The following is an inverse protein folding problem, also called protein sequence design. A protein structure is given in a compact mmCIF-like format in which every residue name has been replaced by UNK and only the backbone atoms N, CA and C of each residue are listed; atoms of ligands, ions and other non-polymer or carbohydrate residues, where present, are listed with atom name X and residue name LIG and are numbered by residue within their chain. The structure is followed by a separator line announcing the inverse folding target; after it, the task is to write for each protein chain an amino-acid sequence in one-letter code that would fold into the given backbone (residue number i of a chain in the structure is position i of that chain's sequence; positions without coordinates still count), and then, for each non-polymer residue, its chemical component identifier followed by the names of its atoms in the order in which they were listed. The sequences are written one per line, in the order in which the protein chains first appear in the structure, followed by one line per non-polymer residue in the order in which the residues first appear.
data_IF_384479028764
#
_entry.id   IF_384479028764
#
_cell.length_a   1.000
_cell.length_b   1.000
_cell.length_c   1.000
_cell.angle_alpha   90.00
_cell.angle_beta   90.00
_cell.angle_gamma   90.00
#
_symmetry.space_group_name_H-M   'P 1'
#
loop_
_entity.id
_entity.type
_entity.pdbx_description
1 polymer ?
#
# COMPACT_ATOMS: atom_id res chain seq x y z
N UNK A 1 8.57 13.88 -56.84
CA UNK A 1 9.58 13.86 -55.69
C UNK A 1 8.05 14.72 -54.54
N UNK A 2 7.16 15.15 -54.50
CA UNK A 2 5.98 15.35 -53.67
C UNK A 2 5.27 14.10 -52.85
N UNK A 3 5.26 12.83 -53.32
CA UNK A 3 5.06 11.68 -52.69
C UNK A 3 5.92 11.16 -51.72
N UNK A 4 7.32 11.52 -51.10
CA UNK A 4 7.91 11.26 -50.38
C UNK A 4 7.97 11.62 -49.05
N UNK A 5 7.52 13.15 -49.55
CA UNK A 5 7.28 14.09 -48.24
C UNK A 5 6.41 13.95 -47.52
N UNK A 6 5.13 13.77 -48.36
CA UNK A 6 3.95 13.29 -47.64
C UNK A 6 4.00 12.03 -46.97
N UNK A 7 4.64 10.98 -47.42
CA UNK A 7 4.96 9.99 -46.36
C UNK A 7 5.78 10.18 -44.90
N UNK A 8 6.61 10.97 -45.32
CA UNK A 8 7.52 11.54 -43.85
C UNK A 8 7.10 12.00 -42.95
N UNK A 9 5.89 13.00 -43.19
CA UNK A 9 5.00 14.32 -42.57
C UNK A 9 4.04 12.64 -41.70
N UNK A 10 3.68 12.01 -42.36
CA UNK A 10 2.36 11.05 -41.86
C UNK A 10 3.57 10.08 -40.58
N UNK A 11 4.47 9.83 -40.97
CA UNK A 11 5.22 8.60 -40.26
C UNK A 11 5.27 10.02 -38.83
N UNK A 12 5.85 11.24 -39.59
CA UNK A 12 5.99 12.01 -38.07
C UNK A 12 5.30 12.41 -37.57
N UNK A 13 3.83 12.73 -37.60
CA UNK A 13 2.67 12.53 -37.03
C UNK A 13 2.47 11.39 -36.43
N UNK A 14 2.32 10.23 -36.65
CA UNK A 14 2.34 9.10 -36.14
C UNK A 14 2.87 9.07 -34.98
N UNK A 15 4.41 9.32 -34.92
CA UNK A 15 5.18 9.09 -34.40
C UNK A 15 5.06 9.93 -32.85
N UNK A 16 4.37 11.25 -33.20
CA UNK A 16 4.09 12.07 -32.32
C UNK A 16 2.97 12.03 -31.83
N UNK A 17 2.07 11.28 -32.22
CA UNK A 17 0.75 10.53 -31.42
C UNK A 17 1.18 9.62 -30.37
N UNK A 18 2.00 8.81 -30.93
CA UNK A 18 2.03 7.47 -30.08
C UNK A 18 2.86 7.88 -28.98
N UNK A 19 3.81 8.87 -28.94
CA UNK A 19 4.97 9.71 -27.82
C UNK A 19 3.85 10.10 -26.75
N UNK A 20 2.47 11.19 -27.59
CA UNK A 20 1.51 11.74 -26.68
C UNK A 20 0.69 10.64 -26.00
N UNK A 21 -0.09 9.64 -26.66
CA UNK A 21 -0.54 8.66 -25.86
C UNK A 21 0.33 7.96 -24.71
N UNK A 22 1.45 7.68 -24.99
CA UNK A 22 2.58 6.74 -24.16
C UNK A 22 2.45 7.77 -22.70
N UNK A 23 2.94 9.34 -22.99
CA UNK A 23 3.08 10.15 -22.26
C UNK A 23 1.64 10.00 -21.39
N UNK A 24 0.15 10.43 -21.44
CA UNK A 24 -0.67 10.32 -21.44
C UNK A 24 -0.97 9.26 -20.41
N UNK A 25 -0.81 7.60 -20.91
CA UNK A 25 -1.16 6.48 -19.91
C UNK A 25 -0.26 6.17 -18.85
N UNK A 26 1.21 7.14 -18.85
CA UNK A 26 2.03 7.18 -17.83
C UNK A 26 1.62 7.91 -16.71
N UNK A 27 1.27 9.33 -17.20
CA UNK A 27 0.51 10.16 -15.95
C UNK A 27 -0.49 9.56 -15.46
N UNK A 28 -1.26 9.35 -16.26
CA UNK A 28 -2.75 8.09 -15.78
C UNK A 28 -2.36 7.23 -14.43
N UNK A 29 -1.26 6.37 -14.99
CA UNK A 29 -1.25 5.28 -14.35
C UNK A 29 -0.40 5.70 -12.99
N UNK A 30 0.43 6.94 -13.13
CA UNK A 30 1.07 7.21 -11.64
C UNK A 30 0.14 7.92 -10.39
N UNK A 31 -0.88 8.31 -11.82
CA UNK A 31 -1.76 9.35 -10.46
C UNK A 31 -2.95 7.73 -9.96
N UNK A 32 -2.89 6.42 -10.57
CA UNK A 32 -3.88 5.72 -10.32
C UNK A 32 -3.00 4.97 -8.88
N UNK A 33 -1.91 4.93 -9.46
CA UNK A 33 -0.80 4.38 -7.95
C UNK A 33 -0.96 5.01 -6.97
N UNK A 34 -0.16 6.41 -7.47
CA UNK A 34 -0.76 7.33 -5.77
C UNK A 34 -2.31 7.10 -5.11
N UNK A 35 -3.50 7.11 -5.88
CA UNK A 35 -4.45 7.54 -5.71
C UNK A 35 -4.69 5.75 -4.63
N UNK A 36 -4.40 4.70 -5.58
CA UNK A 36 -4.25 3.03 -4.58
C UNK A 36 -3.77 3.07 -3.46
N UNK A 37 -2.24 4.11 -3.91
CA UNK A 37 -1.97 3.80 -2.27
C UNK A 37 -2.14 4.41 -1.43
N UNK A 38 -2.99 5.67 -0.98
CA UNK A 38 -3.52 7.15 -0.71
C UNK A 38 -4.63 6.16 0.10
N UNK A 39 -5.39 5.44 -0.69
CA UNK A 39 -6.60 4.36 -0.05
C UNK A 39 -6.32 3.29 0.31
N UNK A 40 -5.43 2.63 -0.17
CA UNK A 40 -4.94 1.80 1.25
C UNK A 40 -4.30 1.82 2.49
N UNK A 41 -3.75 3.06 2.57
CA UNK A 41 -3.38 3.35 3.81
C UNK A 41 -4.64 4.08 4.68
N UNK A 42 -5.32 4.40 3.88
CA UNK A 42 -6.69 5.06 4.42
C UNK A 42 -7.77 3.63 5.19
N UNK A 43 -7.51 2.84 4.38
CA UNK A 43 -8.46 1.68 4.59
C UNK A 43 -7.49 0.83 5.78
N UNK A 44 -6.39 0.69 5.77
CA UNK A 44 -5.77 0.07 7.27
C UNK A 44 -6.24 0.90 8.24
N UNK A 45 -5.72 2.18 8.44
CA UNK A 45 -5.97 3.12 9.24
C UNK A 45 -7.53 3.21 10.11
N UNK A 46 -8.24 2.55 8.85
CA UNK A 46 -10.03 2.68 9.52
C UNK A 46 -9.87 1.44 10.08
N UNK A 47 -9.14 0.11 9.36
CA UNK A 47 -9.49 -0.97 10.03
C UNK A 47 -8.69 -1.31 11.24
N UNK A 48 -7.66 -0.36 11.77
CA UNK A 48 -7.07 -0.55 13.07
C UNK A 48 -7.76 0.69 14.08
N UNK A 49 -8.72 1.53 13.32
CA UNK A 49 -9.67 2.35 14.37
C UNK A 49 -10.74 1.72 14.71
N UNK A 50 -11.55 0.57 14.15
CA UNK A 50 -12.57 -0.34 13.99
C UNK A 50 -12.19 -0.98 15.59
N UNK A 51 -10.86 -1.58 15.82
CA UNK A 51 -10.24 -2.14 17.02
C UNK A 51 -9.70 -1.02 18.19
N UNK A 52 -9.37 0.07 18.14
CA UNK A 52 -8.71 0.98 19.02
C UNK A 52 -10.16 1.30 20.28
N UNK A 53 -11.83 1.04 19.83
CA UNK A 53 -12.97 0.96 21.08
C UNK A 53 -12.53 -0.02 21.83
N UNK A 54 -11.43 -0.82 21.73
CA UNK A 54 -10.74 -1.93 22.73
C UNK A 54 -10.28 -1.12 24.13
N UNK A 55 -10.60 -0.81 25.17
CA UNK A 55 -9.86 -0.21 26.53
C UNK A 55 -8.50 -1.27 26.28
N UNK A 56 -7.35 -0.58 25.82
CA UNK A 56 -5.84 -0.91 26.07
C UNK A 56 -5.34 -0.52 27.33
N UNK A 57 -5.18 -1.50 28.47
CA UNK A 57 -4.39 -1.22 29.57
C UNK A 57 -3.19 -0.52 29.50
N UNK A 58 -3.43 1.17 29.95
CA UNK A 58 -2.40 1.53 30.10
C UNK A 58 -0.94 0.89 30.60
N UNK A 59 -0.28 0.53 29.63
CA UNK A 59 1.31 -0.30 30.06
C UNK A 59 2.22 0.94 30.87
N UNK A 60 2.33 0.86 31.52
CA UNK A 60 3.53 1.77 32.38
C UNK A 60 4.84 1.71 31.94
N UNK A 61 5.38 0.40 31.05
CA UNK A 61 6.78 0.30 31.09
C UNK A 61 6.90 0.92 29.76
N UNK A 62 6.55 1.33 28.95
CA UNK A 62 6.62 2.27 27.36
C UNK A 62 7.49 3.19 27.44
N UNK A 63 7.58 4.07 28.29
CA UNK A 63 8.34 5.07 28.87
C UNK A 63 9.85 4.36 28.43
N UNK A 64 10.40 3.25 28.83
CA UNK A 64 12.29 3.11 28.73
C UNK A 64 12.55 2.69 27.32
N UNK A 65 11.25 2.23 26.87
CA UNK A 65 11.34 1.89 25.40
C UNK A 65 11.15 3.37 24.45
N UNK A 66 10.83 4.17 24.45
CA UNK A 66 10.83 5.75 23.39
C UNK A 66 11.90 6.07 23.53
N UNK A 67 12.83 6.02 24.67
CA UNK A 67 14.64 6.76 25.24
C UNK A 67 15.63 5.67 24.07
N UNK A 68 14.65 4.62 24.33
CA UNK A 68 16.21 3.77 23.32
C UNK A 68 15.72 4.08 22.01
N UNK A 69 15.05 4.02 21.08
CA UNK A 69 14.70 4.70 20.12
C UNK A 69 15.02 5.75 19.82
N UNK A 70 15.30 6.89 20.20
CA UNK A 70 15.80 8.14 20.36
C UNK A 70 16.90 8.02 19.75
N UNK A 71 17.87 7.24 20.50
CA UNK A 71 19.37 6.56 20.14
C UNK A 71 19.54 5.98 18.69
N UNK A 72 18.83 5.22 18.77
CA UNK A 72 19.01 4.07 17.30
C UNK A 72 17.61 3.76 17.41
N UNK A 73 16.92 4.29 15.86
CA UNK A 73 15.90 4.05 15.66
C UNK A 73 15.34 2.88 14.49
N UNK A 74 16.42 1.95 14.52
CA UNK A 74 16.04 0.85 14.14
C UNK A 74 16.79 -0.20 14.51
N UNK A 75 16.58 -0.07 16.00
CA UNK A 75 17.06 -1.12 16.83
C UNK A 75 16.33 -1.49 17.63
N UNK A 76 15.14 -2.50 18.20
CA UNK A 76 14.30 -2.48 19.32
C UNK A 76 15.34 -3.86 20.27
N UNK A 77 15.28 -3.11 21.46
CA UNK A 77 15.55 -4.24 22.49
C UNK A 77 14.12 -5.20 23.34
N UNK A 78 13.87 -6.38 23.30
CA UNK A 78 12.73 -6.57 24.11
C UNK A 78 13.04 -7.53 24.96
N UNK A 79 12.44 -7.62 26.26
CA UNK A 79 12.42 -8.14 27.74
C UNK A 79 11.79 -9.54 27.57
N UNK A 80 12.11 -10.41 27.27
CA UNK A 80 11.44 -12.03 27.42
C UNK A 80 12.07 -12.53 28.01
N UNK A 81 11.16 -13.66 28.67
CA UNK A 81 11.75 -14.89 30.13
C UNK A 81 12.70 -15.55 29.55
N UNK A 82 13.08 -15.70 28.15
CA UNK A 82 14.76 -16.14 28.43
C UNK A 82 15.74 -14.73 28.25
N UNK A 83 15.81 -14.09 28.79
CA UNK A 83 16.11 -12.52 28.65
C UNK A 83 15.96 -11.72 27.71
N UNK A 84 16.86 -10.64 27.22
CA UNK A 84 16.87 -9.44 26.50
C UNK A 84 17.40 -10.04 25.26
N UNK A 85 16.77 -9.44 24.35
CA UNK A 85 16.21 -9.81 22.67
C UNK A 85 16.78 -8.95 22.35
N UNK A 86 17.52 -8.04 21.30
CA UNK A 86 17.48 -7.58 20.21
C UNK A 86 17.27 -7.53 18.69
N UNK A 87 16.42 -6.54 18.41
CA UNK A 87 16.18 -7.02 16.89
C UNK A 87 16.18 -5.74 16.20
N UNK A 88 16.91 -5.89 14.74
CA UNK A 88 17.45 -4.68 14.19
C UNK A 88 16.30 -4.77 12.97
N UNK A 89 15.67 -3.63 12.71
CA UNK A 89 14.66 -3.33 11.78
C UNK A 89 15.18 -3.12 10.58
N UNK A 90 14.89 -3.41 9.42
CA UNK A 90 15.28 -3.07 8.06
C UNK A 90 15.19 -1.95 7.93
N UNK A 91 15.84 -0.97 7.68
CA UNK A 91 15.43 0.77 6.82
C UNK A 91 14.63 0.81 6.34
N UNK A 92 14.21 0.16 5.34
CA UNK A 92 12.70 -0.09 4.46
C UNK A 92 11.71 -0.59 5.23
N UNK A 93 11.79 -0.82 6.10
CA UNK A 93 10.15 -1.57 6.88
C UNK A 93 10.08 -0.63 8.12
N UNK A 94 11.08 0.25 8.37
CA UNK A 94 11.15 1.07 9.29
C UNK A 94 10.41 2.60 8.51
N UNK A 95 11.05 2.86 6.91
CA UNK A 95 10.36 4.02 6.77
C UNK A 95 9.17 3.59 5.64
N UNK A 96 8.81 2.53 5.46
CA UNK A 96 7.21 2.38 5.46
C UNK A 96 6.46 1.91 6.75
N UNK A 97 6.78 2.01 7.68
CA UNK A 97 5.94 1.88 9.35
C UNK A 97 4.64 2.91 9.11
N UNK A 98 3.59 2.48 9.21
CA UNK A 98 2.24 3.01 9.89
C UNK A 98 2.59 4.26 10.66
N UNK A 99 3.16 3.88 11.60
CA UNK A 99 3.44 4.94 12.61
C UNK A 99 5.27 5.01 13.41
N UNK A 100 5.77 5.50 13.09
CA UNK A 100 7.39 6.12 13.82
C UNK A 100 7.49 6.17 15.24
N UNK A 101 6.48 6.55 16.21
CA UNK A 101 7.46 6.76 17.07
C UNK A 101 7.14 5.39 18.30
N UNK A 102 7.53 4.52 18.94
CA UNK A 102 8.14 3.33 19.90
C UNK A 102 7.16 3.32 20.58
N UNK A 103 6.55 4.38 21.13
CA UNK A 103 5.35 4.30 22.21
C UNK A 103 3.85 3.44 21.71
N UNK A 104 4.29 4.48 19.98
CA UNK A 104 2.57 4.02 19.01
C UNK A 104 3.00 2.65 18.43
N UNK A 105 4.22 2.33 17.90
CA UNK A 105 4.20 0.70 17.11
C UNK A 105 4.05 0.24 18.61
N UNK A 106 4.68 0.11 19.54
CA UNK A 106 4.10 -0.90 20.77
C UNK A 106 2.60 -0.68 21.08
N UNK A 107 1.74 0.12 21.03
CA UNK A 107 0.46 0.13 21.45
C UNK A 107 -0.17 -0.43 19.89
N UNK A 108 0.53 -0.27 19.10
CA UNK A 108 -0.31 -1.16 17.88
C UNK A 108 0.28 -2.93 18.01
N UNK A 109 1.12 -3.27 18.28
CA UNK A 109 1.73 -4.50 18.30
C UNK A 109 0.62 -4.99 19.92
N UNK A 110 0.31 -4.30 20.48
CA UNK A 110 -0.82 -4.81 21.95
C UNK A 110 -1.93 -4.61 20.99
N UNK A 111 -2.90 -4.21 20.34
CA UNK A 111 -3.73 -3.72 19.68
C UNK A 111 -3.91 -5.30 18.83
N UNK A 112 -2.67 -5.29 18.04
CA UNK A 112 -3.46 -5.82 17.15
C UNK A 112 -2.72 -7.76 17.19
N UNK A 113 -2.14 -8.21 18.80
CA UNK A 113 -2.36 -9.42 19.57
C UNK A 113 -3.83 -9.66 20.18
N UNK A 114 -4.32 -8.59 20.49
CA UNK A 114 -5.21 -8.95 20.84
C UNK A 114 -6.75 -9.01 19.41
N UNK A 115 -6.47 -8.13 18.77
CA UNK A 115 -7.40 -7.85 17.85
C UNK A 115 -6.90 -8.38 16.48
N UNK A 116 -6.39 -9.05 15.85
CA UNK A 116 -5.76 -9.45 14.72
C UNK A 116 -6.34 -9.21 13.26
N UNK A 117 -5.34 -8.77 12.35
CA UNK A 117 -5.75 -8.06 11.21
C UNK A 117 -6.43 -9.63 9.98
N UNK A 118 -7.59 -8.58 9.68
CA UNK A 118 -8.49 -9.64 8.79
C UNK A 118 -7.81 -9.35 7.61
N UNK A 119 -7.83 -10.27 6.52
CA UNK A 119 -7.21 -10.13 5.47
C UNK A 119 -8.54 -9.29 4.65
N UNK A 120 -9.61 -10.09 4.71
CA UNK A 120 -10.78 -10.05 3.52
C UNK A 120 -11.64 -8.56 4.41
N UNK A 121 -11.95 -8.32 5.46
CA UNK A 121 -11.95 -7.08 5.89
C UNK A 121 -11.29 -5.69 5.70
N UNK A 122 -9.55 -5.65 5.55
CA UNK A 122 -8.96 -5.25 4.71
C UNK A 122 -8.79 -4.72 3.56
N UNK A 123 -9.40 -5.98 2.69
CA UNK A 123 -9.89 -5.66 1.21
C UNK A 123 -10.92 -5.09 0.76
N UNK A 124 -12.26 -5.27 1.89
CA UNK A 124 -13.23 -5.28 1.73
C UNK A 124 -13.60 -3.76 1.52
N UNK A 125 -12.94 -3.25 3.18
CA UNK A 125 -12.75 -1.72 3.43
C UNK A 125 -12.04 -0.95 2.53
N UNK A 126 -10.50 -1.11 1.63
CA UNK A 126 -10.03 -0.86 0.40
C UNK A 126 -10.65 -0.92 -0.59
N UNK A 127 -11.43 -1.89 -1.12
CA UNK A 127 -12.34 -1.72 -2.51
C UNK A 127 -13.67 -0.60 -2.01
N UNK A 128 -14.08 -0.66 -0.97
CA UNK A 128 -15.11 0.51 -0.82
C UNK A 128 -14.38 1.67 -1.07
N UNK A 129 -13.49 1.96 -0.55
CA UNK A 129 -12.35 3.32 -0.92
C UNK A 129 -12.46 3.65 -2.27
N UNK A 130 -11.86 2.52 -3.01
CA UNK A 130 -11.84 2.67 -3.91
C UNK A 130 -12.76 3.04 -4.66
N UNK A 131 -14.08 2.14 -4.90
CA UNK A 131 -15.12 2.69 -5.63
C UNK A 131 -15.14 4.36 -5.50
N UNK A 132 -15.89 4.36 -4.11
CA UNK A 132 -16.31 5.98 -3.91
C UNK A 132 -15.11 7.14 -4.20
N UNK A 133 -13.82 6.43 -4.47
CA UNK A 133 -12.85 7.34 -5.27
C UNK A 133 -13.31 7.36 -7.11
N UNK A 134 -14.07 6.43 -7.47
CA UNK A 134 -14.17 6.21 -8.90
C UNK A 134 -13.06 5.17 -9.79
N UNK A 135 -12.39 4.43 -8.69
CA UNK A 135 -10.98 4.00 -8.99
C UNK A 135 -11.30 2.54 -9.76
N UNK A 136 -11.12 1.52 -10.49
CA UNK A 136 -12.04 0.17 -11.06
C UNK A 136 -10.36 -0.37 -10.86
N UNK A 137 -9.64 -1.02 -9.82
CA UNK A 137 -8.77 -1.81 -9.53
C UNK A 137 -9.11 -3.06 -9.20
N UNK A 138 -7.81 -4.06 -10.25
CA UNK A 138 -8.03 -5.66 -9.38
C UNK A 138 -7.32 -5.52 -7.91
N UNK A 139 -8.13 -5.56 -6.88
CA UNK A 139 -7.03 -5.31 -5.74
C UNK A 139 -7.21 -7.22 -4.90
N UNK A 140 -6.35 -7.49 -4.38
CA UNK A 140 -6.23 -8.26 -3.07
C UNK A 140 -5.30 -8.22 -1.67
N UNK A 141 -5.36 -8.44 -0.77
CA UNK A 141 -4.50 -8.14 0.13
C UNK A 141 -3.85 -9.37 1.00
N UNK A 142 -3.16 -8.71 1.66
CA UNK A 142 -1.83 -9.81 2.49
C UNK A 142 -1.79 -9.69 3.86
N UNK A 143 -2.18 -10.43 4.59
CA UNK A 143 -1.57 -9.81 5.86
C UNK A 143 -0.60 -10.58 6.31
N UNK A 144 1.05 -10.77 6.71
CA UNK A 144 1.92 -11.55 7.31
C UNK A 144 2.53 -11.11 8.09
N UNK A 145 2.35 -11.98 9.59
CA UNK A 145 2.97 -11.78 10.59
C UNK A 145 4.33 -12.52 11.19
N UNK A 146 5.72 -11.49 10.97
CA UNK A 146 6.63 -12.78 11.46
C UNK A 146 6.69 -12.94 13.61
N UNK A 147 6.46 -13.93 13.75
CA UNK A 147 6.62 -14.33 15.40
C UNK A 147 8.60 -13.76 16.04
N UNK A 148 8.61 -14.33 17.03
CA UNK A 148 9.68 -13.87 17.71
C UNK A 148 11.01 -14.88 17.43
N UNK A 149 10.51 -15.56 16.50
CA UNK A 149 11.60 -16.72 15.63
C UNK A 149 12.17 -15.96 14.48
N UNK A 150 10.76 -14.99 13.65
CA UNK A 150 11.02 -14.65 12.67
C UNK A 150 10.53 -15.26 11.39
N UNK A 151 9.73 -16.12 11.92
CA UNK A 151 8.92 -16.77 11.03
C UNK A 151 7.78 -16.53 10.45
N UNK A 152 7.84 -16.03 9.07
CA UNK A 152 6.51 -15.78 8.47
C UNK A 152 5.08 -16.70 8.73
N UNK A 153 3.95 -15.82 9.00
CA UNK A 153 2.78 -16.50 9.12
C UNK A 153 1.81 -15.56 7.80
N UNK A 154 1.38 -15.99 6.85
CA UNK A 154 0.93 -15.41 5.86
C UNK A 154 -0.95 -15.88 5.66
N UNK A 155 -1.65 -14.57 6.14
CA UNK A 155 -3.37 -14.74 5.01
C UNK A 155 -3.89 -14.11 4.10
N UNK A 156 -4.21 -14.74 3.30
CA UNK A 156 -4.70 -13.71 2.03
C UNK A 156 -6.50 -13.28 1.61
N UNK A 157 -6.61 -12.79 1.20
CA UNK A 157 -8.23 -12.35 0.65
C UNK A 157 -8.42 -13.78 0.12
N UNK A 158 -9.66 -14.22 0.38
CA UNK A 158 -10.62 -15.00 -0.59
C UNK A 158 -10.45 -14.60 -1.66
N UNK A 159 -10.83 -13.95 -1.94
CA UNK A 159 -10.76 -13.26 -3.85
C UNK A 159 -10.01 -12.71 -4.20
N UNK A 160 -9.08 -14.15 -3.96
CA UNK A 160 -7.97 -13.63 -4.83
C UNK A 160 -8.29 -13.93 -6.37
N UNK A 161 -8.37 -13.45 -7.03
CA UNK A 161 -8.25 -13.55 -8.36
C UNK A 161 -7.02 -13.68 -9.07
N UNK A 162 -6.17 -14.51 -9.17
CA UNK A 162 -4.72 -15.12 -9.94
C UNK A 162 -4.52 -14.20 -10.99
N UNK A 163 -3.67 -12.91 -10.10
CA UNK A 163 -2.84 -12.10 -10.80
C UNK A 163 -1.35 -12.43 -11.36
N UNK A 164 -1.00 -12.42 -12.61
CA UNK A 164 -0.21 -12.93 -13.49
C UNK A 164 0.96 -12.22 -12.53
N UNK A 165 0.38 -10.77 -12.77
CA UNK A 165 1.92 -9.88 -12.17
C UNK A 165 0.81 -8.98 -11.30
N UNK A 166 0.78 -8.31 -10.36
CA UNK A 166 0.68 -6.78 -9.81
C UNK A 166 1.29 -5.69 -10.59
N UNK A 167 0.56 -4.56 -10.85
CA UNK A 167 1.16 -3.59 -11.68
C UNK A 167 1.55 -2.86 -10.40
N UNK A 168 0.87 -3.04 -9.21
CA UNK A 168 1.94 -2.42 -7.51
C UNK A 168 1.38 -3.04 -6.37
N UNK A 169 2.74 -3.12 -5.68
CA UNK A 169 3.01 -3.38 -4.62
C UNK A 169 2.57 -2.29 -3.65
N UNK A 170 1.96 -2.80 -2.37
CA UNK A 170 2.18 -1.60 -1.38
C UNK A 170 2.10 -2.00 -0.20
N UNK A 171 2.99 -2.26 0.57
CA UNK A 171 3.18 -2.57 1.68
C UNK A 171 3.93 -1.57 2.80
N UNK A 172 2.74 -1.86 4.27
CA UNK A 172 3.12 -0.84 5.20
C UNK A 172 3.39 -2.25 6.88
N UNK A 173 4.23 -1.23 7.44
CA UNK A 173 4.61 -2.60 8.54
C UNK A 173 3.84 -1.49 9.77
N UNK A 174 4.14 -2.69 10.43
CA UNK A 174 2.72 -2.18 11.87
C UNK A 174 3.89 -3.19 13.03
N UNK A 175 3.70 -2.80 14.43
CA UNK A 175 3.93 -3.30 15.53
C UNK A 175 5.24 -2.77 16.08
N UNK A 176 6.10 -3.26 17.22
CA UNK A 176 7.10 -2.37 17.60
C UNK A 176 8.50 -3.10 17.06
N UNK A 177 8.68 -4.23 16.36
CA UNK A 177 9.41 -4.68 15.61
C UNK A 177 9.30 -4.59 14.21
N UNK A 178 8.13 -4.03 13.21
CA UNK A 178 7.25 -4.06 12.53
C UNK A 178 7.62 -5.63 12.00
N UNK A 179 6.97 -6.14 12.92
CA UNK A 179 6.62 -7.26 12.93
C UNK A 179 4.91 -7.92 11.94
N UNK A 180 4.11 -6.88 11.94
CA UNK A 180 3.08 -7.44 11.02
C UNK A 180 3.44 -6.04 9.71
N UNK A 181 3.00 -7.27 8.98
CA UNK A 181 3.15 -6.29 7.09
C UNK A 181 1.76 -6.67 6.65
N UNK A 182 1.11 -5.17 6.07
CA UNK A 182 -0.02 -5.29 5.51
C UNK A 182 0.05 -5.25 4.04
N UNK A 183 0.16 -5.55 3.51
CA UNK A 183 0.23 -5.66 1.16
C UNK A 183 -0.97 -5.71 0.78
N UNK A 184 -0.97 -4.41 -0.14
CA UNK A 184 -2.33 -4.18 -1.02
C UNK A 184 -1.26 -4.73 -2.20
N UNK A 185 -2.08 -5.58 -3.12
CA UNK A 185 -1.79 -5.94 -4.48
C UNK A 185 -3.05 -5.14 -5.40
N UNK A 186 -2.41 -4.53 -6.74
CA UNK A 186 -3.32 -3.50 -7.19
C UNK A 186 -2.94 -3.77 -8.62
N UNK A 187 -4.01 -3.84 -9.89
CA UNK A 187 -3.76 -4.64 -10.83
C UNK A 187 -4.86 -3.41 -11.85
N UNK A 188 -4.40 -2.53 -12.91
CA UNK A 188 -5.16 -2.45 -13.96
C UNK A 188 -5.32 -2.84 -15.22
N UNK A 189 -7.03 -2.87 -15.54
CA UNK A 189 -6.91 -3.43 -17.05
C UNK A 189 -6.73 -2.61 -17.88
N UNK A 190 -5.72 -2.95 -18.60
CA UNK A 190 -4.96 -2.08 -20.11
C UNK A 190 -5.77 -0.73 -20.45
N UNK A 191 -7.34 -1.99 -21.20
CA UNK A 191 -8.40 -1.00 -21.58
C UNK A 191 -9.07 0.25 -20.85
N UNK A 192 -9.04 -0.28 -19.64
CA UNK A 192 -9.62 1.13 -18.78
C UNK A 192 -8.67 2.27 -19.04
N UNK A 193 -7.43 2.22 -18.79
CA UNK A 193 -6.76 3.37 -19.28
C UNK A 193 -7.24 4.05 -20.59
N UNK A 194 -7.30 3.12 -21.85
CA UNK A 194 -7.74 3.80 -22.90
C UNK A 194 -9.24 4.32 -22.99
N UNK A 195 -10.24 4.09 -22.00
CA UNK A 195 -11.36 4.32 -22.10
C UNK A 195 -11.66 6.13 -21.48
N UNK A 196 -11.04 5.95 -20.51
CA UNK A 196 -10.86 7.43 -19.99
C UNK A 196 -9.87 8.74 -20.86
N UNK A 197 -8.93 8.35 -21.41
CA UNK A 197 -8.17 8.74 -22.31
C UNK A 197 -8.90 9.27 -23.34
N UNK A 198 -10.13 8.43 -23.91
CA UNK A 198 -10.80 8.39 -24.76
C UNK A 198 -12.03 8.91 -24.89
N UNK A 199 -12.65 9.38 -23.17
CA UNK A 199 -13.29 10.40 -22.79
C UNK A 199 -13.04 11.48 -22.62
N UNK A 200 -12.30 11.82 -22.51
CA UNK A 200 -11.05 13.15 -22.04
C UNK A 200 -10.74 13.97 -23.64
N UNK A 201 -10.70 13.05 -24.77
CA UNK A 201 -10.36 13.59 -25.73
C UNK A 201 -11.70 14.03 -27.05
N UNK A 202 -12.98 13.75 -26.12
CA UNK A 202 -14.23 13.53 -26.82
C UNK A 202 -14.40 14.93 -26.50
N UNK A 203 -14.67 15.89 -28.01
CA UNK A 203 -15.06 17.47 -27.84
C UNK A 203 -16.56 16.97 -27.11
N UNK A 204 -16.75 17.86 -26.12
CA UNK A 204 -18.32 18.17 -25.41
C UNK A 204 -18.71 18.64 -26.26
N UNK A 205 -20.20 17.86 -26.50
CA UNK A 205 -21.10 18.34 -27.66
C UNK A 205 -21.90 19.43 -27.39
N UNK A 206 -21.36 20.73 -26.91
CA UNK A 206 -21.63 21.78 -26.94
C UNK A 206 -21.83 22.32 -28.46
N UNK A 207 -23.45 22.31 -28.62
CA UNK A 207 -24.22 23.10 -29.44
C UNK A 207 -23.63 23.93 -30.53
#
# INVERSE_FOLDING_TARGET
MMKIKRKKILWIRLLVYSLAMGAGTFLVHQKWDEQARATFKTALLQELQKRDTLSIPYISNWTAISALEEVNPGVVEIELDSGKRKYEIPCFKFENSLVKGGIQRGLLTALLDESPLDADSLHGTWNKLLKESDIFLKTHTRITVWDFQEQPSSAFSKNVQKFSRPDSLLSYYMGFRCEVEATGYASCEWWWLFSDCLLYTSPSPRD
#
